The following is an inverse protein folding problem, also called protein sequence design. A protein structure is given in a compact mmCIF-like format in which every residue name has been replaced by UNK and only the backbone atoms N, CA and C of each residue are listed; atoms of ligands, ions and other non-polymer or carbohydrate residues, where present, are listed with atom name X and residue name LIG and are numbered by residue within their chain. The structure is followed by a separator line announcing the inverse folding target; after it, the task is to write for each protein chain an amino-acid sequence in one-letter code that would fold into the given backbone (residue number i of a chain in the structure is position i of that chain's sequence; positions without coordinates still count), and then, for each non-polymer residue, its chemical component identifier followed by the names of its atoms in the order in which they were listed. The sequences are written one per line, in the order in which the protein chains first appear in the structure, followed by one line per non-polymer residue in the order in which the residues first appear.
data_IF_115316225250
#
_entry.id   IF_115316225250
#
_cell.length_a   1.000
_cell.length_b   1.000
_cell.length_c   1.000
_cell.angle_alpha   90.00
_cell.angle_beta   90.00
_cell.angle_gamma   90.00
#
_symmetry.space_group_name_H-M   'P 1'
#
loop_
_entity.id
_entity.type
_entity.pdbx_description
1 polymer ?
#
# COMPACT_ATOMS: atom_id res chain seq x y z
N UNK A 1 -22.89 -3.66 20.89
CA UNK A 1 -22.40 -4.49 19.81
C UNK A 1 -20.96 -3.52 19.63
N UNK A 2 -19.48 -4.15 20.62
CA UNK A 2 -18.21 -3.59 20.07
C UNK A 2 -17.42 -4.06 19.01
N UNK A 3 -18.20 -2.72 17.74
CA UNK A 3 -16.94 -2.91 16.61
C UNK A 3 -15.30 -3.07 17.52
N UNK A 4 -15.03 -4.38 17.02
CA UNK A 4 -13.65 -4.50 17.58
C UNK A 4 -12.56 -3.46 16.40
N UNK A 5 -12.19 -2.87 16.82
CA UNK A 5 -11.51 -1.73 15.97
C UNK A 5 -10.36 -2.63 16.43
N UNK A 6 -10.00 -3.61 14.96
CA UNK A 6 -8.54 -4.43 14.84
C UNK A 6 -8.24 -2.61 14.38
N UNK A 7 -7.02 -2.67 15.24
CA UNK A 7 -6.08 -1.78 15.16
C UNK A 7 -4.91 -2.10 13.86
N UNK A 8 -5.13 -2.26 12.89
CA UNK A 8 -4.47 -2.60 11.84
C UNK A 8 -3.08 -1.98 12.34
N UNK A 9 -2.27 -3.17 12.39
CA UNK A 9 -0.54 -2.14 12.49
C UNK A 9 -0.31 -2.23 11.05
N UNK A 10 -0.75 -0.89 10.46
CA UNK A 10 0.27 -0.73 9.09
C UNK A 10 1.38 0.01 9.14
N UNK A 11 2.62 -1.15 8.53
CA UNK A 11 4.19 -0.53 8.65
C UNK A 11 4.51 -0.40 6.98
N UNK A 12 5.36 0.48 6.99
CA UNK A 12 5.63 1.18 5.65
C UNK A 12 7.12 0.68 5.75
N UNK A 13 7.69 -0.11 5.09
CA UNK A 13 8.96 -0.28 4.31
C UNK A 13 9.28 0.05 3.01
N UNK A 14 10.70 1.18 3.45
CA UNK A 14 11.58 1.63 2.04
C UNK A 14 12.79 0.23 1.46
N UNK A 15 12.60 0.10 0.79
CA UNK A 15 13.36 -0.23 -0.09
C UNK A 15 13.66 0.20 -1.97
N UNK A 16 15.06 -0.09 -1.92
CA UNK A 16 15.86 0.15 -3.63
C UNK A 16 15.32 -1.17 -4.01
N UNK A 17 14.71 -1.10 -5.16
CA UNK A 17 14.40 -1.94 -6.20
C UNK A 17 14.61 -1.43 -7.80
N UNK A 18 15.83 -2.07 -8.31
CA UNK A 18 16.01 -1.90 -9.10
C UNK A 18 16.91 -0.25 -9.72
N UNK A 19 17.35 0.56 -8.60
CA UNK A 19 17.03 1.99 -8.79
C UNK A 19 16.31 2.64 -8.34
N UNK A 20 15.37 2.67 -8.00
CA UNK A 20 13.67 2.59 -7.74
C UNK A 20 13.57 2.87 -6.35
N UNK A 21 13.23 4.16 -5.66
CA UNK A 21 12.39 4.03 -4.37
C UNK A 21 10.95 3.66 -4.39
N UNK A 22 11.26 2.07 -3.85
CA UNK A 22 9.34 1.60 -3.48
C UNK A 22 9.28 1.77 -2.07
N UNK A 23 8.18 1.42 -1.72
CA UNK A 23 7.63 1.79 -0.08
C UNK A 23 7.03 0.45 -0.42
N UNK A 24 7.34 -0.54 0.39
CA UNK A 24 6.14 -1.86 0.98
C UNK A 24 5.10 -1.13 1.57
N UNK A 25 4.08 -1.60 1.72
CA UNK A 25 2.76 -1.58 2.77
C UNK A 25 3.06 -2.80 2.88
N UNK A 26 2.91 -3.38 4.54
CA UNK A 26 2.71 -4.02 5.14
C UNK A 26 1.72 -4.07 6.14
N UNK A 27 0.93 -5.04 6.24
CA UNK A 27 0.00 -5.54 7.60
C UNK A 27 0.77 -6.28 8.63
N UNK A 28 0.92 -5.82 9.82
CA UNK A 28 1.68 -7.23 10.26
C UNK A 28 2.90 -7.63 9.87
N UNK A 29 3.02 -8.97 9.60
CA UNK A 29 4.10 -9.50 8.46
C UNK A 29 4.12 -9.00 7.26
N UNK A 30 2.88 -9.19 6.11
CA UNK A 30 2.31 -9.36 5.23
C UNK A 30 2.15 -7.90 4.21
N UNK A 31 3.07 -8.13 3.61
CA UNK A 31 3.05 -7.11 2.18
C UNK A 31 1.66 -7.22 1.76
N UNK A 32 0.85 -5.50 1.51
CA UNK A 32 -0.59 -5.90 0.69
C UNK A 32 -0.54 -5.18 -0.39
N UNK A 33 0.78 -4.30 -0.66
CA UNK A 33 1.04 -3.43 -1.53
C UNK A 33 2.44 -2.44 -1.83
N UNK A 34 2.39 -1.92 -2.72
CA UNK A 34 3.62 -1.16 -2.72
C UNK A 34 3.35 0.13 -3.67
N UNK A 35 4.20 1.04 -2.91
CA UNK A 35 4.03 2.46 -3.36
C UNK A 35 5.62 2.55 -4.07
N UNK A 36 5.61 2.95 -5.34
CA UNK A 36 6.80 2.81 -6.40
C UNK A 36 6.98 4.49 -6.62
N UNK A 37 8.10 5.20 -6.68
CA UNK A 37 8.08 7.04 -7.05
C UNK A 37 8.69 6.44 -8.24
N UNK A 38 7.46 7.07 -9.15
CA UNK A 38 7.78 7.40 -10.79
C UNK A 38 7.82 8.89 -11.37
N UNK A 39 8.98 9.40 -11.13
CA UNK A 39 9.68 10.65 -11.18
C UNK A 39 8.60 12.02 -10.07
N UNK A 40 7.41 12.05 -10.82
CA UNK A 40 6.98 13.38 -10.64
C UNK A 40 5.60 12.87 -9.97
N UNK A 41 5.00 11.04 -10.37
CA UNK A 41 4.20 10.81 -10.14
C UNK A 41 4.51 9.46 -8.96
N UNK A 42 3.31 8.62 -8.16
CA UNK A 42 3.39 7.72 -7.30
C UNK A 42 2.61 6.79 -8.05
N UNK A 43 2.89 5.41 -7.98
CA UNK A 43 2.08 3.93 -8.52
C UNK A 43 2.31 3.28 -7.74
N UNK A 44 0.98 3.14 -6.96
CA UNK A 44 0.47 2.45 -5.57
C UNK A 44 0.08 0.72 -6.32
N UNK A 45 0.73 -0.18 -5.73
CA UNK A 45 0.69 -2.01 -6.94
C UNK A 45 -0.29 -2.40 -5.72
N UNK A 46 -1.20 -3.24 -5.75
CA UNK A 46 -1.81 -4.26 -4.65
C UNK A 46 -1.00 -5.16 -4.77
N UNK A 47 -1.04 -6.04 -4.30
CA UNK A 47 -0.66 -7.18 -3.53
C UNK A 47 -1.34 -8.74 -3.59
N UNK A 48 -2.20 -8.79 -4.39
CA UNK A 48 -3.09 -9.45 -5.00
C UNK A 48 -4.42 -9.92 -6.05
N UNK A 49 -4.33 -8.45 -6.25
CA UNK A 49 -4.87 -8.23 -7.59
C UNK A 49 -4.36 -7.60 -8.97
N UNK A 50 -3.06 -7.79 -8.52
CA UNK A 50 -1.81 -7.00 -9.36
C UNK A 50 -2.73 -5.55 -10.62
N UNK A 51 -3.45 -5.14 -9.61
CA UNK A 51 -4.30 -3.73 -9.88
C UNK A 51 -2.99 -2.76 -9.37
N UNK A 52 -2.50 -1.73 -10.24
CA UNK A 52 -1.84 -0.68 -10.00
C UNK A 52 -2.50 0.58 -10.29
N UNK A 53 -2.46 1.71 -9.44
CA UNK A 53 -3.26 2.87 -9.16
C UNK A 53 -1.99 4.45 -9.58
N UNK A 54 -2.39 4.75 -10.21
CA UNK A 54 -1.31 6.50 -10.08
C UNK A 54 -2.08 7.30 -9.22
N UNK A 55 -1.02 7.86 -8.41
CA UNK A 55 -1.80 8.71 -7.01
C UNK A 55 -0.47 9.80 -7.34
N UNK A 56 -0.70 10.79 -6.48
CA UNK A 56 0.12 11.79 -6.90
C UNK A 56 1.00 12.04 -5.26
N UNK A 57 0.50 11.14 -4.46
CA UNK A 57 1.28 11.60 -3.18
C UNK A 57 1.63 9.84 -2.86
N UNK A 58 3.20 9.96 -1.95
CA UNK A 58 2.99 8.31 -1.09
C UNK A 58 1.65 8.02 -0.28
N UNK A 59 1.18 8.66 0.27
CA UNK A 59 0.02 8.94 1.33
C UNK A 59 -1.20 8.69 1.23
N UNK A 60 -1.31 8.98 -0.72
CA UNK A 60 -2.41 8.89 -1.11
C UNK A 60 -2.71 7.56 -1.06
N UNK A 61 -1.13 7.08 -2.55
CA UNK A 61 -0.91 5.81 -1.86
C UNK A 61 -0.98 4.89 -1.41
N UNK A 62 -0.72 4.68 -0.22
CA UNK A 62 -0.91 4.13 0.85
C UNK A 62 -2.34 3.81 1.30
N UNK A 63 -3.48 5.37 1.59
CA UNK A 63 -4.63 5.12 1.82
C UNK A 63 -5.43 4.15 0.47
N UNK A 64 -5.22 4.43 -0.60
CA UNK A 64 -5.37 4.15 -1.71
C UNK A 64 -5.37 2.15 -1.67
N UNK A 65 -4.06 1.71 -1.31
CA UNK A 65 -4.03 0.55 -1.12
C UNK A 65 -4.68 -0.24 0.05
N UNK A 66 -4.92 0.57 1.37
CA UNK A 66 -5.42 0.40 2.34
C UNK A 66 -6.94 -0.19 2.20
N UNK A 67 -7.83 0.60 1.47
CA UNK A 67 -9.05 0.98 0.89
C UNK A 67 -9.33 0.28 -0.25
N UNK A 68 -8.18 -0.61 -0.63
CA UNK A 68 -8.72 -1.74 -1.95
C UNK A 68 -8.78 -2.80 -0.81
N UNK A 69 -7.51 -2.98 -0.20
CA UNK A 69 -7.23 -4.20 0.45
C UNK A 69 -8.38 -4.83 1.16
N UNK A 70 -9.12 -3.46 2.15
CA UNK A 70 -10.40 -3.88 2.63
C UNK A 70 -12.02 -4.47 1.45
N UNK A 71 -11.71 -3.81 0.73
CA UNK A 71 -12.97 -4.20 0.04
C UNK A 71 -12.80 -5.54 -0.27
N UNK A 72 -11.64 -5.88 -0.35
CA UNK A 72 -11.60 -7.43 -1.18
C UNK A 72 -11.48 -8.37 0.12
N UNK A 73 -11.16 -8.28 1.45
CA UNK A 73 -11.33 -9.17 2.66
C UNK A 73 -12.79 -8.90 2.89
N UNK A 74 -13.78 -8.69 2.06
CA UNK A 74 -15.26 -8.95 2.17
C UNK A 74 -15.87 -10.08 2.31
#
# INVERSE_FOLDING_TARGET
MAKKEKTIAVSVKDIERAGQLVEQVLIGDRVIGEVVAKGVKFEAHLMGDQQTFVVKSQEEGLETILAQYHLHQG
#
